data_IF_795243398295
#
_entry.id   IF_795243398295
#
_cell.length_a   1.000
_cell.length_b   1.000
_cell.length_c   1.000
_cell.angle_alpha   90.00
_cell.angle_beta   90.00
_cell.angle_gamma   90.00
#
_symmetry.space_group_name_H-M   'P 1'
#
loop_
_entity.id
_entity.type
_entity.pdbx_description
1 polymer ?
#
# COMPACT_ATOMS: atom_id res chain seq x y z
N UNK A 1 -3.63 -18.85 -1.39
CA UNK A 1 -2.29 -18.69 -0.89
C UNK A 1 -1.65 -18.50 0.61
N UNK A 2 -0.62 -19.62 0.64
CA UNK A 2 0.63 -19.29 1.49
C UNK A 2 1.33 -17.85 1.33
N UNK A 3 1.31 -17.14 1.73
CA UNK A 3 1.86 -15.88 1.65
C UNK A 3 3.06 -15.29 2.75
N UNK A 4 4.45 -15.48 2.25
CA UNK A 4 5.22 -14.85 3.40
C UNK A 4 5.61 -13.62 3.08
N UNK A 5 5.74 -12.28 3.86
CA UNK A 5 6.10 -11.10 4.15
C UNK A 5 7.10 -10.69 5.32
N UNK A 6 7.88 -9.76 5.15
CA UNK A 6 8.76 -8.88 6.39
C UNK A 6 7.93 -8.06 6.49
N UNK A 7 7.52 -7.70 7.39
CA UNK A 7 7.25 -6.60 8.24
C UNK A 7 7.63 -5.56 9.02
N UNK A 8 8.28 -4.54 8.60
CA UNK A 8 9.19 -3.45 9.59
C UNK A 8 8.13 -2.04 10.00
N UNK A 9 8.17 -2.01 11.49
CA UNK A 9 7.29 -1.03 11.85
C UNK A 9 8.11 0.16 12.47
N UNK A 10 9.68 0.10 12.06
CA UNK A 10 10.91 1.11 12.82
C UNK A 10 10.56 1.14 14.49
N UNK A 11 10.12 0.28 15.05
CA UNK A 11 9.82 0.33 16.32
C UNK A 11 8.52 1.07 16.86
N UNK A 12 7.80 1.38 15.78
CA UNK A 12 6.49 2.20 16.31
C UNK A 12 5.50 1.48 16.45
N UNK A 13 4.60 2.55 16.68
CA UNK A 13 3.18 1.90 17.59
C UNK A 13 2.74 0.92 16.90
N UNK A 14 2.61 0.82 15.18
CA UNK A 14 1.48 -0.34 14.69
C UNK A 14 2.12 -1.77 14.95
N UNK A 15 3.25 -1.70 15.12
CA UNK A 15 3.67 -3.18 14.86
C UNK A 15 3.25 -4.64 15.88
N UNK A 16 2.41 -4.33 17.11
CA UNK A 16 2.16 -5.76 17.24
C UNK A 16 0.51 -5.82 17.00
N UNK A 17 0.08 -4.79 16.40
CA UNK A 17 -1.32 -5.13 16.14
C UNK A 17 -0.97 -5.25 14.64
N UNK A 18 -0.67 -5.01 13.73
CA UNK A 18 -0.49 -5.11 12.84
C UNK A 18 0.13 -6.91 12.32
N UNK A 19 1.05 -7.21 12.93
CA UNK A 19 1.45 -8.74 13.22
C UNK A 19 0.19 -9.26 13.11
N UNK A 20 -0.17 -9.23 14.29
CA UNK A 20 -1.90 -9.67 14.74
C UNK A 20 -2.91 -9.81 13.54
N UNK A 21 -3.24 -9.09 12.80
CA UNK A 21 -4.32 -8.64 11.68
C UNK A 21 -3.48 -9.29 10.57
N UNK A 22 -2.27 -9.18 10.31
CA UNK A 22 -1.73 -10.07 9.09
C UNK A 22 -1.47 -11.53 9.43
N UNK A 23 -1.45 -11.61 10.48
CA UNK A 23 -1.58 -13.62 11.23
C UNK A 23 -2.63 -14.21 10.67
N UNK A 24 -3.92 -13.12 11.43
CA UNK A 24 -4.59 -13.52 11.48
C UNK A 24 -5.64 -13.82 9.87
N UNK A 25 -4.69 -13.07 8.74
CA UNK A 25 -5.73 -13.38 7.91
C UNK A 25 -4.53 -14.70 6.54
N UNK A 26 -3.72 -15.57 7.24
CA UNK A 26 -3.29 -16.59 7.39
C UNK A 26 -1.71 -16.01 6.47
N UNK A 27 -1.63 -14.79 6.69
CA UNK A 27 -0.02 -14.59 6.30
C UNK A 27 1.17 -14.77 7.43
N UNK A 28 2.06 -15.69 6.34
CA UNK A 28 3.45 -16.10 7.48
C UNK A 28 4.53 -14.83 7.16
N UNK A 29 4.36 -13.85 9.19
CA UNK A 29 4.79 -12.68 9.16
C UNK A 29 6.06 -13.08 9.26
N UNK A 30 7.12 -12.35 9.41
CA UNK A 30 8.49 -12.14 10.01
C UNK A 30 9.00 -10.67 9.88
N UNK A 31 8.42 -10.62 11.46
CA UNK A 31 8.47 -9.13 12.34
C UNK A 31 9.96 -8.78 11.92
N UNK A 32 9.73 -7.49 11.38
CA UNK A 32 11.15 -6.59 11.71
C UNK A 32 10.90 -5.18 12.51
N UNK A 33 12.01 -4.80 13.74
CA UNK A 33 11.59 -4.17 14.30
C UNK A 33 10.18 -3.80 14.93
N UNK A 34 9.40 -4.49 15.27
CA UNK A 34 7.53 -4.26 15.66
C UNK A 34 8.15 -4.41 16.72
N UNK A 35 8.76 -4.70 18.03
CA UNK A 35 9.00 -4.12 18.99
C UNK A 35 8.91 -2.73 19.32
N UNK A 36 7.78 -1.84 20.25
CA UNK A 36 7.80 -0.62 20.47
C UNK A 36 9.02 -0.43 21.03
N UNK A 37 9.69 0.55 20.54
CA UNK A 37 10.64 1.88 21.31
C UNK A 37 10.51 2.98 20.44
N UNK A 38 10.40 4.11 21.56
CA UNK A 38 10.09 5.74 21.36
C UNK A 38 11.33 6.36 20.67
N UNK A 39 12.43 5.17 21.23
CA UNK A 39 13.73 5.75 20.83
C UNK A 39 14.13 5.87 19.50
N UNK A 40 13.45 4.47 18.69
CA UNK A 40 13.66 4.72 17.33
C UNK A 40 15.22 4.00 16.73
N UNK A 41 15.82 3.35 17.47
CA UNK A 41 16.90 2.64 17.65
C UNK A 41 17.34 2.02 16.59
N UNK A 42 16.59 1.75 15.46
CA UNK A 42 17.47 1.18 14.40
C UNK A 42 17.39 2.27 13.05
N UNK A 43 16.25 2.70 12.67
CA UNK A 43 15.67 4.03 11.69
C UNK A 43 14.44 4.69 12.21
N UNK A 44 14.65 6.33 11.63
CA UNK A 44 13.30 6.74 11.20
C UNK A 44 12.18 5.76 11.06
N UNK A 45 10.75 6.06 11.65
CA UNK A 45 9.60 5.04 10.93
C UNK A 45 9.26 6.27 9.95
N UNK A 46 9.55 6.23 9.03
CA UNK A 46 8.89 6.96 7.57
C UNK A 46 9.44 5.48 6.36
N UNK A 47 8.45 4.95 5.73
CA UNK A 47 8.83 4.14 5.11
C UNK A 47 8.67 4.66 3.36
N UNK A 48 8.55 5.93 3.58
CA UNK A 48 8.39 6.85 1.71
C UNK A 48 9.78 6.55 1.84
N UNK A 49 11.08 6.90 2.42
CA UNK A 49 12.50 6.98 2.53
C UNK A 49 13.42 5.88 2.24
N UNK A 50 13.47 5.88 0.75
CA UNK A 50 14.54 4.54 0.70
C UNK A 50 15.85 3.78 1.32
N UNK A 51 16.08 4.76 2.17
CA UNK A 51 17.17 4.38 3.14
C UNK A 51 16.54 3.94 4.73
N UNK A 52 15.28 3.89 4.47
CA UNK A 52 14.49 3.87 6.12
C UNK A 52 14.08 1.94 5.34
N UNK A 53 14.07 1.70 4.31
CA UNK A 53 13.67 0.31 3.66
C UNK A 53 14.41 -0.38 3.40
N UNK A 54 15.82 -0.34 3.28
CA UNK A 54 17.39 -0.85 3.28
C UNK A 54 17.41 -2.39 4.38
N UNK A 55 16.95 -2.18 5.51
CA UNK A 55 17.04 -3.07 6.39
C UNK A 55 15.79 -4.53 5.86
N UNK A 56 14.37 -3.80 5.27
CA UNK A 56 13.21 -4.67 5.32
C UNK A 56 14.10 -5.14 3.98
N UNK A 57 14.97 -4.55 3.11
CA UNK A 57 15.14 -5.13 1.56
C UNK A 57 15.76 -6.28 1.73
N UNK A 58 16.67 -6.05 2.80
CA UNK A 58 17.70 -7.27 2.74
C UNK A 58 16.86 -8.62 3.60
N UNK A 59 15.98 -8.27 4.53
CA UNK A 59 15.38 -9.00 5.24
C UNK A 59 14.38 -10.00 4.05
N UNK A 60 13.52 -9.49 3.34
CA UNK A 60 13.22 -9.89 2.47
C UNK A 60 13.89 -11.22 1.60
N UNK A 61 15.25 -11.12 1.42
CA UNK A 61 15.99 -11.52 0.73
C UNK A 61 16.75 -12.68 1.09
N UNK A 62 17.03 -12.51 2.88
CA UNK A 62 17.56 -13.34 3.29
C UNK A 62 16.08 -13.93 3.97
N UNK A 63 14.97 -14.08 4.01
CA UNK A 63 13.86 -15.17 4.18
C UNK A 63 12.93 -15.30 3.06
N UNK A 64 13.59 -14.90 1.65
CA UNK A 64 12.46 -15.68 1.00
C UNK A 64 11.09 -15.16 0.93
N UNK A 65 10.96 -13.89 1.38
CA UNK A 65 9.72 -13.65 1.33
C UNK A 65 9.20 -13.33 0.12
N UNK A 66 7.86 -12.90 0.07
CA UNK A 66 7.02 -12.29 -1.39
C UNK A 66 7.46 -10.70 -1.61
N UNK A 67 7.42 -10.34 -0.90
CA UNK A 67 7.67 -8.28 -0.32
C UNK A 67 8.10 -8.09 1.15
N UNK A 68 8.57 -7.42 1.37
CA UNK A 68 8.52 -6.34 2.36
C UNK A 68 7.37 -5.48 2.58
N UNK A 69 6.83 -5.19 3.97
CA UNK A 69 5.98 -3.68 4.41
C UNK A 69 6.33 -2.90 5.37
N UNK A 70 7.05 -1.77 5.06
CA UNK A 70 7.06 -0.83 6.00
C UNK A 70 5.70 0.04 6.35
N UNK A 71 5.80 0.80 7.88
CA UNK A 71 4.61 1.19 8.67
C UNK A 71 5.63 2.52 9.03
N UNK A 72 4.85 3.45 9.09
CA UNK A 72 5.31 4.64 9.62
C UNK A 72 5.04 4.85 11.29
N UNK A 73 5.40 5.59 12.16
CA UNK A 73 5.23 5.96 13.43
C UNK A 73 3.76 5.75 13.55
N UNK A 74 2.58 6.24 13.20
CA UNK A 74 0.97 6.22 13.82
C UNK A 74 0.35 5.08 13.22
N UNK A 75 0.88 5.09 11.77
CA UNK A 75 0.42 3.70 10.98
C UNK A 75 -0.42 3.90 9.73
N UNK A 76 -0.39 5.60 9.24
CA UNK A 76 -0.98 5.82 8.24
C UNK A 76 -0.63 5.76 6.99
N UNK A 77 1.00 5.53 6.97
CA UNK A 77 1.51 5.30 6.01
C UNK A 77 2.52 3.85 5.82
N UNK A 78 1.85 3.36 4.02
CA UNK A 78 2.57 2.15 3.79
C UNK A 78 3.93 2.15 2.78
N UNK A 79 4.62 1.29 2.88
CA UNK A 79 6.00 1.29 2.34
C UNK A 79 5.93 0.07 1.47
N UNK A 80 6.50 -0.96 0.36
CA UNK A 80 6.99 -2.11 0.19
C UNK A 80 8.26 -2.20 -0.30
N UNK A 81 8.75 -3.30 -0.47
CA UNK A 81 9.73 -3.67 -1.70
C UNK A 81 9.58 -5.04 -1.46
N UNK A 82 9.99 -5.08 -3.07
CA UNK A 82 9.89 -6.28 -4.01
C UNK A 82 10.44 -7.25 -3.52
N UNK A 83 10.34 -8.92 -4.21
CA UNK A 83 11.08 -9.98 -3.60
C UNK A 83 12.32 -9.85 -3.91
N UNK A 84 12.77 -8.47 -4.81
CA UNK A 84 14.45 -7.94 -5.00
C UNK A 84 14.86 -7.38 -3.69
N UNK A 85 14.41 -7.19 -2.94
CA UNK A 85 14.84 -6.09 -2.19
C UNK A 85 14.51 -4.83 -2.42
N UNK A 86 13.92 -4.45 -3.29
CA UNK A 86 13.90 -3.31 -4.53
C UNK A 86 12.57 -2.27 -3.94
N UNK A 87 12.59 -1.16 -3.66
CA UNK A 87 11.91 -0.12 -2.96
C UNK A 87 10.81 0.28 -4.12
N UNK A 88 10.06 0.57 -3.64
CA UNK A 88 8.57 0.58 -4.55
C UNK A 88 8.40 2.18 -4.09
N UNK A 89 8.17 2.85 -5.19
CA UNK A 89 7.44 4.47 -5.29
C UNK A 89 6.30 4.14 -4.88
N UNK A 90 5.61 4.76 -3.97
CA UNK A 90 4.14 4.73 -3.33
C UNK A 90 2.91 5.38 -4.92
N UNK A 91 3.49 6.07 -5.66
CA UNK A 91 2.46 5.86 -6.99
C UNK A 91 2.54 4.72 -8.07
N UNK A 92 3.62 3.92 -7.91
CA UNK A 92 3.64 2.65 -8.51
C UNK A 92 2.64 1.34 -7.59
N UNK A 93 2.73 1.69 -6.27
CA UNK A 93 1.90 1.10 -5.46
C UNK A 93 0.04 1.20 -5.48
N UNK A 94 0.37 2.65 -5.61
CA UNK A 94 -1.17 3.06 -5.80
C UNK A 94 -1.77 2.40 -7.02
N UNK A 95 -0.77 2.35 -8.01
CA UNK A 95 -1.42 1.60 -9.55
C UNK A 95 -2.27 0.41 -9.62
N UNK A 96 -1.12 -0.49 -8.12
CA UNK A 96 -1.98 -1.72 -7.86
C UNK A 96 -3.52 -1.67 -7.01
N UNK A 97 -4.01 -0.84 -6.71
CA UNK A 97 -5.03 -0.62 -5.83
C UNK A 97 -5.98 -0.45 -7.04
N UNK A 98 -5.59 1.15 -7.58
CA UNK A 98 -6.09 1.16 -8.77
C UNK A 98 -6.98 0.64 -9.90
N UNK A 99 -5.93 -0.32 -10.15
CA UNK A 99 -6.57 -1.52 -11.13
C UNK A 99 -7.63 -2.26 -10.08
N UNK A 100 -6.83 -2.82 -9.08
CA UNK A 100 -8.34 -3.22 -8.43
C UNK A 100 -9.80 -2.76 -7.78
N UNK A 101 -9.44 -1.29 -7.12
CA UNK A 101 -10.86 -0.54 -7.61
C UNK A 101 -11.36 -0.75 -8.57
N UNK A 102 -11.15 -0.47 -9.60
CA UNK A 102 -11.45 0.08 -11.11
C UNK A 102 -11.82 -1.26 -11.61
N UNK A 103 -10.92 -2.44 -11.64
CA UNK A 103 -12.01 -4.12 -12.14
C UNK A 103 -13.18 -4.19 -11.65
N UNK A 104 -13.41 -3.87 -9.99
CA UNK A 104 -14.51 -4.75 -9.43
C UNK A 104 -15.93 -3.51 -9.64
N UNK A 105 -15.58 -2.09 -10.68
CA UNK A 105 -16.65 -1.80 -11.15
C UNK A 105 -17.90 -2.13 -12.19
N UNK A 106 -19.33 -1.74 -11.95
CA UNK A 106 -20.03 -2.13 -12.97
C UNK A 106 -19.94 -1.46 -14.02
N UNK A 107 -20.48 -2.13 -15.25
CA UNK A 107 -19.53 -1.40 -16.63
C UNK A 107 -20.74 -0.57 -16.63
N UNK A 108 -21.78 0.20 -16.11
CA UNK A 108 -22.44 1.63 -15.99
C UNK A 108 -22.21 2.24 -14.57
N UNK A 109 -21.04 1.97 -14.17
CA UNK A 109 -20.50 3.05 -13.30
C UNK A 109 -20.39 4.06 -13.75
N UNK A 110 -20.63 5.24 -13.04
CA UNK A 110 -20.76 6.64 -13.17
C UNK A 110 -19.28 6.92 -12.98
N UNK A 111 -19.23 8.45 -14.00
CA UNK A 111 -17.77 9.48 -13.50
C UNK A 111 -17.17 9.34 -11.72
N UNK A 112 -18.34 9.79 -11.01
CA UNK A 112 -17.46 9.60 -9.78
C UNK A 112 -17.24 8.36 -9.04
N UNK A 113 -17.58 6.98 -9.86
CA UNK A 113 -17.26 5.63 -9.08
C UNK A 113 -15.91 5.65 -9.89
N UNK A 114 -15.99 5.99 -10.87
CA UNK A 114 -14.34 5.67 -11.51
C UNK A 114 -13.30 7.17 -11.29
N UNK A 115 -13.77 7.96 -10.73
CA UNK A 115 -12.24 9.02 -10.19
C UNK A 115 -11.67 8.70 -8.65
N UNK A 116 -10.38 8.81 -9.18
CA UNK A 116 -9.06 8.49 -8.46
C UNK A 116 -8.47 9.94 -8.24
N UNK A 117 -8.21 9.89 -6.50
CA UNK A 117 -7.73 11.80 -6.42
C UNK A 117 -6.14 10.95 -6.52
N UNK A 118 -5.33 11.64 -6.66
CA UNK A 118 -3.99 11.97 -6.32
C UNK A 118 -3.15 12.83 -6.15
N UNK A 119 -2.09 13.07 -5.55
CA UNK A 119 -1.51 14.23 -5.10
C UNK A 119 -0.65 14.48 -6.53
N UNK A 120 -0.30 15.78 -6.26
CA UNK A 120 0.45 16.40 -7.43
C UNK A 120 2.12 15.86 -7.44
N UNK A 121 2.59 15.37 -6.82
CA UNK A 121 3.80 15.01 -6.58
C UNK A 121 3.77 13.43 -7.03
N UNK A 122 2.86 13.09 -7.57
CA UNK A 122 2.69 11.44 -8.15
C UNK A 122 3.14 11.70 -9.36
N UNK A 123 3.80 10.66 -10.56
CA UNK A 123 3.94 10.91 -11.56
C UNK A 123 3.15 10.69 -12.76
N UNK A 124 3.18 11.32 -13.52
CA UNK A 124 2.41 11.10 -14.98
C UNK A 124 1.98 9.67 -15.17
N UNK A 125 2.58 8.89 -15.13
CA UNK A 125 2.33 6.94 -14.97
C UNK A 125 1.41 7.07 -14.54
N UNK A 126 1.16 7.25 -13.02
CA UNK A 126 0.22 7.00 -12.43
C UNK A 126 -1.51 7.47 -12.98
N UNK A 127 -1.24 8.84 -13.76
CA UNK A 127 -2.49 9.62 -14.15
C UNK A 127 -2.63 8.66 -15.46
N UNK A 128 -2.02 8.49 -16.48
CA UNK A 128 -2.00 7.70 -17.48
C UNK A 128 -2.61 6.21 -17.16
N UNK A 129 -2.25 5.50 -16.10
CA UNK A 129 -2.54 4.28 -16.03
C UNK A 129 -4.04 4.12 -15.41
N UNK A 130 -4.28 5.05 -14.67
CA UNK A 130 -5.27 5.24 -14.36
C UNK A 130 -6.73 5.40 -15.11
N UNK A 131 -6.26 6.51 -16.60
CA UNK A 131 -6.93 6.69 -17.97
C UNK A 131 -7.31 5.36 -18.76
N UNK A 132 -5.62 4.41 -18.78
CA UNK A 132 -5.87 3.54 -19.10
C UNK A 132 -6.80 2.52 -18.66
N UNK A 133 -6.85 2.07 -17.85
CA UNK A 133 -7.85 1.21 -16.59
C UNK A 133 -9.32 1.92 -16.38
N UNK A 134 -9.65 2.72 -17.41
CA UNK A 134 -11.21 3.59 -18.02
C UNK A 134 -11.54 4.20 -16.82
N UNK A 135 -10.51 4.88 -15.71
CA UNK A 135 -10.88 5.79 -14.58
C UNK A 135 -10.63 7.15 -14.76
N UNK A 136 -11.38 8.21 -14.12
CA UNK A 136 -11.16 9.56 -13.87
C UNK A 136 -9.98 10.17 -13.23
N UNK A 137 -8.84 10.19 -13.55
CA UNK A 137 -7.56 11.09 -12.50
C UNK A 137 -8.49 12.41 -12.39
N UNK A 138 -7.87 12.46 -10.81
CA UNK A 138 -8.13 14.09 -10.27
C UNK A 138 -6.96 14.54 -9.57
N UNK A 139 -5.71 15.02 -10.18
CA UNK A 139 -4.72 15.58 -9.22
C UNK A 139 -5.39 16.91 -8.08
N UNK A 140 -4.56 16.29 -6.88
CA UNK A 140 -5.10 17.34 -5.93
C UNK A 140 -4.30 17.53 -5.21
N UNK A 141 -3.57 18.75 -4.15
CA UNK A 141 -2.52 19.43 -3.84
C UNK A 141 -2.10 18.20 -2.33
N UNK A 142 -1.03 18.40 -2.40
CA UNK A 142 -0.66 17.56 -1.20
C UNK A 142 -1.51 17.59 0.20
N UNK A 143 -1.35 16.57 1.09
CA UNK A 143 -1.71 16.84 2.25
C UNK A 143 -3.41 15.88 2.59
N UNK A 144 -2.98 14.47 3.26
CA UNK A 144 -3.71 14.01 3.55
C UNK A 144 -5.62 14.60 3.90
N UNK A 145 -5.35 15.31 4.45
CA UNK A 145 -6.92 16.49 4.89
C UNK A 145 -7.42 17.00 3.89
N UNK A 146 -6.54 17.31 2.65
CA UNK A 146 -7.26 17.76 1.30
C UNK A 146 -7.98 16.08 0.64
N UNK A 147 -7.12 15.16 0.73
CA UNK A 147 -7.83 13.65 0.16
C UNK A 147 -8.95 13.31 0.74
N UNK A 148 -9.17 13.49 2.24
CA UNK A 148 -10.35 13.57 2.98
C UNK A 148 -11.44 14.10 2.74
N UNK A 149 -10.85 15.76 1.79
CA UNK A 149 -11.78 16.37 1.82
C UNK A 149 -12.44 16.27 0.47
N UNK A 150 -11.86 16.00 -0.37
CA UNK A 150 -12.50 15.39 -1.64
C UNK A 150 -13.26 14.15 -1.72
N UNK A 151 -12.86 13.04 -1.01
CA UNK A 151 -13.50 12.00 -1.07
C UNK A 151 -14.88 11.87 0.14
N UNK A 152 -15.19 13.07 0.94
CA UNK A 152 -16.40 13.65 1.33
C UNK A 152 -17.30 14.09 0.44
N UNK A 153 -16.75 15.03 -0.63
CA UNK A 153 -17.03 15.82 -1.45
C UNK A 153 -17.27 14.72 -2.65
N UNK A 154 -16.52 13.65 -2.96
CA UNK A 154 -17.16 12.61 -4.19
C UNK A 154 -17.35 11.61 -3.20
N UNK A 155 -18.75 11.03 -2.49
CA UNK A 155 -18.25 9.80 -1.80
C UNK A 155 -18.45 8.53 -2.25
N UNK A 156 -18.77 8.49 -3.72
CA UNK A 156 -18.41 7.16 -4.71
C UNK A 156 -17.81 7.16 -5.26
N UNK A 157 -16.57 8.23 -5.08
CA UNK A 157 -14.98 7.92 -5.31
C UNK A 157 -14.49 6.71 -4.48
N UNK A 158 -13.92 5.69 -5.18
CA UNK A 158 -13.51 4.44 -4.39
C UNK A 158 -12.04 4.53 -3.62
N UNK A 159 -10.84 5.52 -4.11
CA UNK A 159 -10.03 5.95 -3.33
C UNK A 159 -9.25 7.30 -3.57
N UNK A 160 -8.64 7.40 -2.73
CA UNK A 160 -7.51 8.59 -2.77
C UNK A 160 -6.16 7.91 -3.00
N UNK A 161 -4.90 8.72 -3.23
CA UNK A 161 -3.43 8.32 -2.62
C UNK A 161 -2.46 9.12 -2.80
N UNK A 162 -1.30 9.40 -2.19
CA UNK A 162 -0.28 10.27 -2.04
C UNK A 162 0.91 9.52 -2.06
N UNK A 163 2.07 10.19 -2.72
CA UNK A 163 3.12 10.42 -3.25
C UNK A 163 4.38 9.69 -1.20
N UNK A 164 3.43 10.05 -0.48
CA UNK A 164 4.19 10.30 0.93
C UNK A 164 3.40 8.87 1.65
N UNK A 165 2.53 8.00 0.71
CA UNK A 165 2.18 6.47 1.31
C UNK A 165 1.17 6.59 1.81
N UNK A 166 0.33 7.51 2.29
CA UNK A 166 -1.21 7.99 2.53
C UNK A 166 -2.06 7.13 1.13
N UNK A 167 -2.64 6.14 1.31
CA UNK A 167 -3.54 5.67 0.68
C UNK A 167 -5.12 5.44 1.44
N UNK A 168 -6.13 6.07 0.93
CA UNK A 168 -7.63 6.41 1.10
C UNK A 168 -8.88 5.30 0.69
N UNK A 169 -9.13 4.07 1.29
CA UNK A 169 -9.78 3.41 0.54
C UNK A 169 -11.29 3.74 1.03
N UNK A 170 -11.90 3.97 0.07
CA UNK A 170 -13.72 4.97 0.07
C UNK A 170 -14.44 3.48 -0.22
N UNK A 171 -14.11 2.74 -0.96
CA UNK A 171 -15.18 1.54 -1.77
C UNK A 171 -15.42 0.50 -0.30
N UNK A 172 -14.46 0.08 0.28
CA UNK A 172 -14.64 -0.91 1.34
C UNK A 172 -14.53 -0.17 2.62
N UNK A 173 -14.24 0.63 2.89
CA UNK A 173 -13.14 1.19 3.99
C UNK A 173 -13.93 2.88 4.39
N UNK A 174 -13.42 3.54 5.32
CA UNK A 174 -14.49 4.84 5.21
C UNK A 174 -13.56 5.81 5.16
N UNK A 175 -12.80 5.75 4.00
CA UNK A 175 -11.73 6.57 3.13
C UNK A 175 -10.82 7.67 4.05
N UNK A 176 -10.36 6.94 4.92
CA UNK A 176 -8.99 7.32 5.60
C UNK A 176 -7.85 6.36 5.44
N UNK A 177 -6.69 6.94 5.90
CA UNK A 177 -5.21 6.66 5.74
C UNK A 177 -5.26 5.56 6.78
N UNK A 178 -4.95 4.35 6.60
CA UNK A 178 -5.06 3.35 7.54
C UNK A 178 -3.79 2.24 6.89
N UNK A 179 -2.72 2.09 6.88
CA UNK A 179 -1.48 1.49 6.34
C UNK A 179 -2.05 0.18 6.85
N UNK A 180 -2.68 -0.98 7.84
CA UNK A 180 -2.56 -1.93 8.09
C UNK A 180 -3.86 -2.67 7.56
N UNK A 181 -4.83 -1.81 7.16
CA UNK A 181 -5.99 -1.86 6.16
C UNK A 181 -5.42 -2.27 4.96
N UNK A 182 -4.26 -1.28 4.23
CA UNK A 182 -3.95 -1.03 2.75
C UNK A 182 -3.04 -2.11 2.50
N UNK A 183 -2.46 -2.75 3.45
CA UNK A 183 -1.47 -3.97 4.07
C UNK A 183 -2.29 -5.09 3.31
N UNK A 184 -3.40 -5.63 4.79
CA UNK A 184 -4.00 -6.12 4.48
C UNK A 184 -5.02 -6.96 2.43
N UNK A 185 -5.64 -5.40 2.02
CA UNK A 185 -6.07 -5.46 1.00
C UNK A 185 -4.83 -5.58 -0.04
N UNK A 186 -3.92 -4.97 0.13
CA UNK A 186 -2.59 -5.61 -1.08
C UNK A 186 -1.81 -7.23 -0.74
N UNK A 187 -2.57 -8.12 0.65
CA UNK A 187 -2.27 -9.30 0.31
C UNK A 187 -3.07 -9.75 0.18
N UNK A 188 -4.72 -9.76 0.06
CA UNK A 188 -5.72 -9.98 -0.73
C UNK A 188 -5.99 -10.12 -2.58
N UNK A 189 -4.98 -8.97 -2.84
CA UNK A 189 -5.00 -8.71 -4.40
C UNK A 189 -3.67 -9.68 -4.83
N UNK A 190 -3.08 -9.69 -4.42
CA UNK A 190 -1.76 -10.73 -4.27
C UNK A 190 -2.01 -12.22 -3.96
N UNK A 191 -3.04 -12.72 -3.09
CA UNK A 191 -3.32 -13.65 -2.41
C UNK A 191 -4.24 -14.69 -3.67
N UNK A 192 -5.33 -13.91 -4.77
CA UNK A 192 -6.38 -14.33 -5.19
C UNK A 192 -5.36 -14.81 -7.03
N UNK A 193 -3.90 -14.39 -7.01
CA UNK A 193 -3.21 -15.04 -8.33
C UNK A 193 -2.66 -16.58 -7.80
N UNK A 194 -2.08 -17.45 -8.63
CA UNK A 194 -1.57 -18.50 -8.19
C UNK A 194 0.21 -17.68 -7.74
N UNK A 195 0.82 -18.46 -6.94
CA UNK A 195 1.82 -18.25 -6.60
C UNK A 195 3.09 -18.13 -7.75
N UNK A 196 3.96 -17.22 -7.57
CA UNK A 196 5.06 -17.24 -8.67
C UNK A 196 5.82 -19.15 -8.68
N UNK A 197 5.48 -19.83 -7.89
CA UNK A 197 6.31 -20.72 -7.91
C UNK A 197 5.02 -22.09 -9.08
N UNK A 198 3.88 -21.55 -9.49
CA UNK A 198 2.67 -21.84 -9.74
C UNK A 198 2.56 -21.52 -11.56
N UNK A 199 3.31 -20.16 -11.69
CA UNK A 199 3.33 -19.62 -12.79
C UNK A 199 2.33 -17.87 -12.49
N UNK A 200 2.29 -17.31 -11.50
CA UNK A 200 1.79 -16.14 -11.20
C UNK A 200 3.03 -15.18 -11.03
N UNK A 201 2.20 -13.80 -11.38
CA UNK A 201 3.85 -13.04 -11.26
C UNK A 201 4.18 -12.77 -10.16
N UNK A 202 5.38 -12.56 -9.91
CA UNK A 202 6.12 -12.00 -9.20
C UNK A 202 5.54 -10.20 -8.64
N UNK A 203 5.78 -9.91 -7.03
CA UNK A 203 5.36 -8.70 -6.94
C UNK A 203 5.98 -7.65 -7.78
N UNK A 204 7.58 -7.63 -8.14
CA UNK A 204 8.18 -6.60 -9.27
C UNK A 204 7.50 -6.67 -10.49
N UNK A 205 6.87 -7.26 -10.88
CA UNK A 205 6.01 -7.58 -12.23
C UNK A 205 4.31 -6.95 -12.22
N UNK A 206 4.07 -6.86 -11.40
CA UNK A 206 2.70 -5.65 -11.11
C UNK A 206 2.96 -4.56 -11.11
#
# INVERSE_FOLDING_TARGET
>A
RDIRVVLDCGNAVPGPLAIKVLERLGVDVIPLYCDWDNSFPNHPPDPTRQENMEDLGRAVLEHGAEFGIGMDGDGDRLGVVDENGKFIHPDRLMGIFVEEVLSDLPENATEEQRTIFFDVKCSMALEEAIEELGGVPKMVRTGHTFMKKELREFPDSPMAGEMSGHFFMNDHWDGFDDSIYCAARLLSIIGMDPSPEQGGPKFSER
#
